data_IF_589646299990
#
_entry.id   IF_589646299990
#
_cell.length_a   1.000
_cell.length_b   1.000
_cell.length_c   1.000
_cell.angle_alpha   90.00
_cell.angle_beta   90.00
_cell.angle_gamma   90.00
#
_symmetry.space_group_name_H-M   'P 1'
#
loop_
_entity.id
_entity.type
_entity.pdbx_description
1 polymer ?
#
# COMPACT_ATOMS: atom_id res chain seq x y z
N UNK A 1 -5.18 21.14 15.89
CA UNK A 1 -4.58 20.97 16.54
C UNK A 1 -4.47 19.33 16.65
N UNK A 2 -3.22 18.93 15.69
CA UNK A 2 -3.06 17.28 16.24
C UNK A 2 -3.17 17.19 17.71
N UNK A 3 -4.14 15.77 18.40
CA UNK A 3 -3.97 15.72 19.53
C UNK A 3 -3.86 13.71 20.09
N UNK A 4 -3.21 13.72 20.94
CA UNK A 4 -2.83 12.16 21.37
C UNK A 4 -3.94 11.63 22.34
N UNK A 5 -4.71 10.80 22.17
CA UNK A 5 -5.41 10.17 22.97
C UNK A 5 -5.02 8.99 23.72
N UNK A 6 -5.43 8.77 24.96
CA UNK A 6 -5.03 7.59 25.69
C UNK A 6 -6.14 6.56 25.98
N UNK A 7 -6.18 5.60 25.34
CA UNK A 7 -7.10 4.23 25.38
C UNK A 7 -6.38 3.41 26.59
N UNK A 8 -7.04 2.73 27.44
CA UNK A 8 -6.56 1.27 28.49
C UNK A 8 -8.07 0.31 28.10
N UNK A 9 -7.64 -0.69 27.09
CA UNK A 9 -7.81 -1.66 27.22
C UNK A 9 -7.97 -2.89 27.69
N UNK A 10 -8.78 -3.40 28.29
CA UNK A 10 -8.67 -5.55 28.31
C UNK A 10 -8.30 -6.27 28.07
N UNK A 11 -7.47 -6.67 27.75
CA UNK A 11 -6.83 -7.55 26.89
C UNK A 11 -7.32 -8.84 26.78
N UNK A 12 -7.94 -9.36 28.50
CA UNK A 12 -8.45 -10.92 28.79
C UNK A 12 -9.86 -10.59 27.71
N UNK A 13 -10.71 -9.92 27.55
CA UNK A 13 -11.37 -9.44 26.66
C UNK A 13 -11.41 -8.52 25.50
N UNK A 14 -10.34 -8.61 24.70
CA UNK A 14 -9.92 -8.36 23.49
C UNK A 14 -9.53 -9.43 22.46
N UNK A 15 -9.39 -9.37 21.22
CA UNK A 15 -8.60 -10.18 20.65
C UNK A 15 -7.63 -10.07 20.20
N UNK A 16 -6.59 -10.41 19.72
CA UNK A 16 -4.74 -10.38 19.71
C UNK A 16 -4.42 -8.95 18.74
N UNK A 17 -5.22 -9.13 17.79
CA UNK A 17 -4.61 -7.76 16.60
C UNK A 17 -4.87 -6.38 17.56
N UNK A 18 -3.92 -5.58 17.11
CA UNK A 18 -4.24 -4.19 17.40
C UNK A 18 -5.60 -3.85 16.14
N UNK A 19 -5.82 -4.20 14.98
CA UNK A 19 -7.33 -3.66 14.68
C UNK A 19 -8.18 -4.34 15.76
N UNK A 20 -8.34 -5.70 16.84
CA UNK A 20 -9.22 -6.16 17.43
C UNK A 20 -9.30 -5.03 18.89
N UNK A 21 -8.16 -4.34 19.04
CA UNK A 21 -8.24 -3.75 20.47
C UNK A 21 -8.89 -1.78 19.55
N UNK A 22 -8.84 -1.51 18.44
CA UNK A 22 -9.17 -0.44 17.73
C UNK A 22 -11.19 -0.45 17.64
N UNK A 23 -11.23 -1.63 17.58
CA UNK A 23 -12.42 -2.09 17.09
C UNK A 23 -12.96 -2.08 18.51
N UNK A 24 -12.39 -2.58 19.72
CA UNK A 24 -13.17 -2.53 20.95
C UNK A 24 -13.05 -1.05 21.35
N UNK A 25 -11.97 -0.52 21.49
CA UNK A 25 -12.11 1.19 21.41
C UNK A 25 -13.78 1.82 21.34
N UNK A 26 -13.33 1.87 19.68
CA UNK A 26 -14.81 2.35 18.71
C UNK A 26 -16.10 1.92 19.37
N UNK A 27 -16.59 0.69 20.17
CA UNK A 27 -17.55 -0.06 20.07
C UNK A 27 -17.89 0.57 21.78
N UNK A 28 -17.10 0.66 22.28
CA UNK A 28 -17.41 0.13 24.12
C UNK A 28 -16.98 1.77 24.76
N UNK A 29 -15.90 2.47 23.95
CA UNK A 29 -15.23 3.78 24.99
C UNK A 29 -15.75 4.81 23.95
N UNK A 30 -15.06 5.29 22.70
CA UNK A 30 -14.65 6.25 22.10
C UNK A 30 -15.40 5.90 20.36
N UNK A 31 -16.84 6.59 20.45
CA UNK A 31 -17.02 5.60 18.92
C UNK A 31 -17.70 6.71 18.11
N UNK A 32 -16.80 7.88 18.53
CA UNK A 32 -16.02 8.88 17.28
C UNK A 32 -14.28 8.36 16.87
N UNK A 33 -13.96 7.67 17.02
CA UNK A 33 -12.85 7.10 16.87
C UNK A 33 -12.97 6.99 15.61
N UNK A 34 -12.02 7.37 14.02
CA UNK A 34 -12.40 7.28 13.03
C UNK A 34 -11.33 6.34 12.37
N UNK A 35 -11.36 5.44 11.76
CA UNK A 35 -10.23 4.06 11.38
C UNK A 35 -10.98 3.57 10.51
N UNK A 36 -10.38 3.05 8.71
CA UNK A 36 -10.61 1.90 7.98
C UNK A 36 -10.80 1.11 8.23
N UNK A 37 -11.44 -0.17 7.96
CA UNK A 37 -11.17 -1.68 8.04
C UNK A 37 -12.13 -2.87 7.26
N UNK A 38 -11.93 -3.63 6.59
CA UNK A 38 -13.20 -4.50 6.00
C UNK A 38 -12.56 -6.38 5.74
N UNK A 39 -11.64 -6.56 5.55
CA UNK A 39 -11.56 -8.11 5.43
C UNK A 39 -10.95 -8.57 6.81
N UNK A 40 -10.33 -8.13 7.52
CA UNK A 40 -9.33 -8.80 8.78
C UNK A 40 -8.31 -9.32 8.37
N UNK A 41 -7.78 -9.87 7.36
CA UNK A 41 -7.19 -10.93 6.82
C UNK A 41 -5.56 -10.23 6.11
N UNK A 42 -5.53 -9.24 6.11
CA UNK A 42 -4.66 -8.41 4.96
C UNK A 42 -4.68 -8.77 3.45
N UNK A 43 -5.89 -8.62 3.14
CA UNK A 43 -6.08 -8.65 1.73
C UNK A 43 -6.71 -7.20 1.52
N UNK A 44 -7.10 -6.25 2.18
CA UNK A 44 -8.02 -5.35 1.38
C UNK A 44 -7.11 -4.00 1.48
N UNK A 45 -5.99 -3.59 2.62
CA UNK A 45 -5.64 -2.78 2.49
C UNK A 45 -5.93 -1.86 3.33
N UNK A 46 -7.11 -1.51 3.70
CA UNK A 46 -8.11 -0.80 4.43
C UNK A 46 -7.46 -0.40 5.86
N UNK A 47 -6.97 -1.11 6.74
CA UNK A 47 -6.21 -0.79 7.98
C UNK A 47 -5.08 -0.23 7.88
N UNK A 48 -4.63 0.04 6.74
CA UNK A 48 -3.10 0.82 6.74
C UNK A 48 -3.31 1.61 7.74
N UNK A 49 -1.72 1.48 8.73
CA UNK A 49 -1.45 3.11 9.50
C UNK A 49 -0.22 3.23 10.44
N UNK A 50 0.46 3.68 10.94
CA UNK A 50 1.69 3.70 11.54
C UNK A 50 1.60 2.86 12.96
N UNK A 51 1.83 1.94 12.95
CA UNK A 51 1.99 1.46 14.70
C UNK A 51 3.45 1.42 15.20
N UNK A 52 3.86 2.03 16.09
CA UNK A 52 4.97 2.34 16.57
C UNK A 52 6.14 2.59 15.79
N UNK A 53 6.03 3.35 15.10
CA UNK A 53 6.83 3.67 14.22
C UNK A 53 7.20 3.12 12.89
N UNK A 54 6.16 1.85 12.61
CA UNK A 54 6.26 0.97 11.27
C UNK A 54 4.48 1.36 10.80
N UNK A 55 5.12 1.27 9.36
CA UNK A 55 3.33 1.62 8.09
C UNK A 55 3.31 0.15 8.02
N UNK A 56 1.93 -0.54 8.81
CA UNK A 56 1.62 -1.73 8.08
C UNK A 56 0.40 -1.72 8.83
N UNK A 57 -0.70 -3.03 8.73
CA UNK A 57 -2.01 -3.23 8.38
C UNK A 57 -2.39 -3.64 10.17
N UNK A 58 -3.01 -2.90 10.42
CA UNK A 58 -3.82 -3.19 12.12
C UNK A 58 -4.11 -4.40 12.48
N UNK A 59 -4.60 -4.95 10.76
CA UNK A 59 -5.17 -6.96 11.17
C UNK A 59 -4.21 -7.53 11.09
N UNK A 60 -3.00 -7.55 10.61
CA UNK A 60 -1.86 -8.50 10.71
C UNK A 60 -0.79 -7.97 11.89
N UNK A 61 -0.94 -7.34 12.76
CA UNK A 61 0.25 -6.23 13.26
C UNK A 61 -0.72 -7.53 15.40
N UNK A 62 0.08 -8.56 15.46
CA UNK A 62 -0.43 -8.37 16.85
C UNK A 62 0.14 -7.57 18.06
N UNK A 63 -0.90 -7.63 18.97
CA UNK A 63 -0.37 -7.20 20.44
C UNK A 63 0.85 -7.29 21.03
N UNK A 64 1.08 -8.63 20.61
CA UNK A 64 2.09 -9.51 21.80
C UNK A 64 3.28 -8.90 20.99
N UNK A 65 3.37 -8.41 19.79
CA UNK A 65 4.74 -8.16 18.96
C UNK A 65 4.76 -7.13 19.26
N UNK A 66 4.61 -6.47 20.14
CA UNK A 66 4.91 -4.71 20.71
C UNK A 66 4.62 -4.61 22.41
N UNK A 67 5.75 -4.28 22.92
CA UNK A 67 6.24 -4.12 23.82
C UNK A 67 5.77 -2.61 24.83
N UNK A 68 5.04 -2.78 25.82
CA UNK A 68 4.39 -1.40 26.40
C UNK A 68 3.24 -0.71 25.39
N UNK A 69 3.25 0.78 25.71
CA UNK A 69 1.93 1.57 25.34
C UNK A 69 1.82 1.39 23.89
N UNK A 70 1.01 0.93 23.21
CA UNK A 70 1.02 0.58 21.44
C UNK A 70 0.74 2.32 21.03
N UNK A 71 1.28 2.87 19.99
CA UNK A 71 1.51 3.91 19.73
C UNK A 71 1.02 3.95 18.53
N UNK A 72 -0.47 4.47 17.85
CA UNK A 72 -1.30 4.82 16.73
C UNK A 72 -1.46 6.07 16.13
N UNK A 73 -0.85 5.96 14.54
CA UNK A 73 -0.72 6.88 14.02
C UNK A 73 -1.56 6.78 12.70
N UNK A 74 -2.21 7.75 11.80
CA UNK A 74 -2.51 7.92 10.68
C UNK A 74 -0.50 7.23 9.39
N UNK A 75 -1.07 7.11 8.83
CA UNK A 75 -0.10 6.79 7.33
C UNK A 75 0.56 8.12 7.41
N UNK A 76 2.19 8.51 7.49
CA UNK A 76 2.75 9.33 7.24
C UNK A 76 3.06 10.40 6.24
N UNK A 77 3.04 11.50 6.15
CA UNK A 77 3.10 12.48 4.91
C UNK A 77 1.79 12.42 4.13
N UNK A 78 0.86 12.06 4.43
CA UNK A 78 -0.85 12.24 3.84
C UNK A 78 -1.70 12.94 4.98
N UNK A 79 -2.56 14.01 3.94
CA UNK A 79 -3.35 14.83 4.79
C UNK A 79 -3.77 13.63 5.56
N UNK A 80 -4.57 14.24 6.71
CA UNK A 80 -5.92 13.66 7.77
C UNK A 80 -6.73 14.12 7.41
N UNK A 81 -7.55 13.18 6.60
CA UNK A 81 -9.15 13.58 6.81
C UNK A 81 -9.68 13.31 8.24
N UNK A 82 -9.70 12.58 8.77
CA UNK A 82 -10.02 12.46 10.38
C UNK A 82 -9.26 11.14 11.24
N UNK A 83 -8.63 11.41 11.90
CA UNK A 83 -7.89 10.77 13.27
C UNK A 83 -6.96 9.33 12.89
N UNK A 84 -7.38 8.36 12.08
CA UNK A 84 -6.46 7.12 11.43
C UNK A 84 -7.01 7.29 10.04
N UNK A 85 -7.60 8.47 9.73
CA UNK A 85 -7.86 8.19 7.83
C UNK A 85 -7.11 9.12 7.59
N UNK A 86 -5.98 8.62 6.65
CA UNK A 86 -5.39 9.77 5.12
C UNK A 86 -6.20 10.04 4.40
N UNK A 87 -5.74 10.98 3.57
CA UNK A 87 -6.36 11.07 2.10
C UNK A 87 -5.93 10.46 1.61
N UNK A 88 -6.21 9.46 0.61
CA UNK A 88 -5.79 8.41 -0.40
C UNK A 88 -5.77 8.92 -1.89
N UNK A 89 -6.51 10.58 -2.32
CA UNK A 89 -7.15 10.69 -3.47
C UNK A 89 -5.70 10.95 -4.59
N UNK A 90 -4.85 11.08 -4.05
CA UNK A 90 -3.76 11.64 -4.98
C UNK A 90 -2.87 10.45 -4.88
N UNK A 91 -2.53 9.22 -4.29
CA UNK A 91 -2.40 8.12 -4.47
C UNK A 91 -3.25 7.42 -5.41
N UNK A 92 -4.51 7.04 -4.77
CA UNK A 92 -5.02 6.70 -6.26
C UNK A 92 -4.67 7.53 -7.39
N UNK A 93 -4.68 8.68 -8.03
CA UNK A 93 -4.34 9.55 -9.31
C UNK A 93 -3.01 8.34 -9.52
N UNK A 94 -2.31 8.85 -8.95
CA UNK A 94 -1.16 7.94 -9.40
C UNK A 94 -0.80 6.24 -9.46
N UNK A 95 -1.97 5.83 -8.70
CA UNK A 95 -2.29 4.24 -9.73
C UNK A 95 -2.74 4.53 -10.83
N UNK A 96 -3.94 5.48 -11.16
CA UNK A 96 -4.83 5.83 -12.23
C UNK A 96 -3.64 5.96 -13.55
N UNK A 97 -2.97 6.62 -13.47
CA UNK A 97 -2.00 6.98 -14.37
C UNK A 97 -0.77 6.38 -15.37
N UNK A 98 -0.76 5.08 -13.92
CA UNK A 98 0.06 4.15 -14.95
C UNK A 98 -0.65 3.08 -15.77
N UNK A 99 -2.22 3.20 -15.91
CA UNK A 99 -2.87 2.45 -16.74
C UNK A 99 -3.05 1.04 -16.52
N UNK A 100 -3.86 0.67 -14.98
CA UNK A 100 -3.40 -0.31 -14.49
C UNK A 100 -4.44 -1.22 -14.79
N UNK A 101 -4.54 -1.72 -15.60
CA UNK A 101 -5.40 -2.92 -16.85
C UNK A 101 -4.76 -3.18 -18.05
N UNK A 102 -4.99 -4.21 -18.49
CA UNK A 102 -4.52 -5.10 -20.01
C UNK A 102 -5.02 -3.94 -21.24
N UNK A 103 -4.01 -3.39 -21.66
CA UNK A 103 -4.16 -2.93 -23.22
C UNK A 103 -3.37 -3.61 -24.36
N UNK A 104 -4.53 -3.94 -25.04
CA UNK A 104 -4.14 -4.65 -26.74
C UNK A 104 -4.65 -3.92 -28.06
N UNK A 105 -3.82 -4.10 -28.62
CA UNK A 105 -4.33 -3.85 -30.24
C UNK A 105 -4.61 -4.65 -31.57
N UNK A 106 -4.48 -6.32 -30.73
CA UNK A 106 -4.76 -7.47 -31.31
C UNK A 106 -6.46 -7.66 -31.00
N UNK A 107 -7.00 -8.46 -31.87
CA UNK A 107 -8.20 -8.92 -31.86
C UNK A 107 -8.98 -9.87 -30.65
N UNK A 108 -9.79 -8.83 -29.99
CA UNK A 108 -10.07 -9.88 -28.51
C UNK A 108 -10.81 -11.75 -28.83
N UNK A 109 -9.56 -12.73 -28.68
CA UNK A 109 -9.67 -13.87 -28.65
C UNK A 109 -11.23 -14.50 -28.30
N UNK A 110 -11.43 -15.02 -29.06
CA UNK A 110 -13.09 -15.88 -28.46
C UNK A 110 -13.38 -16.62 -27.04
N UNK A 111 -12.45 -16.76 -26.41
CA UNK A 111 -12.16 -17.33 -24.88
C UNK A 111 -11.72 -16.25 -24.00
N UNK A 112 -10.34 -16.63 -23.80
CA UNK A 112 -9.67 -15.84 -22.80
C UNK A 112 -8.30 -15.48 -23.72
N UNK A 113 -7.39 -14.73 -23.08
CA UNK A 113 -6.05 -13.98 -23.40
C UNK A 113 -5.17 -15.10 -22.79
N UNK A 114 -4.27 -15.94 -23.51
CA UNK A 114 -3.68 -17.07 -22.70
C UNK A 114 -2.01 -15.95 -22.62
N UNK A 115 -1.74 -17.43 -21.23
CA UNK A 115 -0.36 -16.76 -21.48
C UNK A 115 0.57 -18.34 -20.91
N UNK A 116 2.00 -18.37 -20.60
CA UNK A 116 2.53 -19.26 -20.24
C UNK A 116 2.21 -19.25 -19.14
N UNK A 117 3.04 -20.74 -18.46
CA UNK A 117 3.22 -20.89 -17.10
C UNK A 117 4.14 -19.91 -16.79
N UNK A 118 5.63 -19.81 -17.16
CA UNK A 118 6.49 -19.11 -16.96
C UNK A 118 6.31 -17.76 -16.79
N UNK A 119 5.53 -17.42 -17.91
CA UNK A 119 5.07 -15.76 -18.17
C UNK A 119 4.40 -15.62 -16.85
N UNK A 120 3.38 -16.12 -16.47
CA UNK A 120 2.19 -16.21 -15.22
C UNK A 120 3.26 -16.01 -14.44
N UNK A 121 4.46 -16.93 -13.81
CA UNK A 121 5.24 -17.34 -12.87
C UNK A 121 5.99 -15.17 -12.45
N UNK A 122 6.15 -14.86 -13.51
CA UNK A 122 6.92 -13.59 -13.51
C UNK A 122 6.30 -12.36 -12.86
N UNK A 123 4.63 -12.99 -12.66
CA UNK A 123 3.78 -11.66 -11.88
C UNK A 123 3.86 -11.92 -10.91
N UNK A 124 4.48 -13.47 -10.02
CA UNK A 124 4.34 -13.57 -8.34
C UNK A 124 5.17 -12.15 -7.74
N UNK A 125 4.64 -11.56 -6.74
CA UNK A 125 4.95 -10.73 -5.89
C UNK A 125 4.66 -9.35 -6.36
N UNK A 126 4.34 -9.57 -7.43
CA UNK A 126 3.81 -7.95 -8.17
C UNK A 126 2.11 -7.61 -8.03
N UNK A 127 1.36 -8.97 -8.38
CA UNK A 127 -0.45 -8.86 -8.22
C UNK A 127 -0.62 -8.73 -7.33
N UNK A 128 0.34 -9.15 -6.16
CA UNK A 128 -0.58 -9.30 -4.98
C UNK A 128 -0.75 -8.26 -4.30
N UNK A 129 -0.43 -6.87 -4.45
CA UNK A 129 0.35 -5.51 -4.06
C UNK A 129 -1.75 -5.39 -3.73
N UNK A 130 -1.72 -5.01 -2.20
CA UNK A 130 -3.17 -4.92 -2.20
C UNK A 130 -3.23 -3.05 -2.14
N UNK A 131 -2.38 -2.16 -2.59
CA UNK A 131 -2.33 -1.02 -2.70
C UNK A 131 -3.00 -0.02 -1.40
N UNK A 132 -2.19 -0.78 -0.18
CA UNK A 132 -2.04 0.01 1.40
C UNK A 132 -1.51 1.33 1.51
N UNK A 133 -0.92 1.50 0.39
CA UNK A 133 -0.32 2.84 0.76
C UNK A 133 0.92 2.76 1.91
N UNK A 134 1.45 1.30 2.41
CA UNK A 134 2.52 1.65 3.74
C UNK A 134 3.55 1.58 2.72
N UNK A 135 3.68 1.35 1.81
CA UNK A 135 5.50 1.87 1.06
C UNK A 135 5.65 3.34 0.37
N UNK A 136 4.42 3.58 0.24
CA UNK A 136 4.97 4.97 -0.56
C UNK A 136 5.31 5.73 0.99
N UNK A 137 4.23 5.86 1.73
CA UNK A 137 4.32 6.39 3.26
C UNK A 137 5.44 6.29 3.96
N UNK A 138 6.07 5.23 3.51
CA UNK A 138 7.64 4.84 3.66
C UNK A 138 8.80 5.65 3.27
N UNK A 139 8.62 6.02 1.69
CA UNK A 139 9.48 6.71 1.37
C UNK A 139 9.91 7.96 1.20
N UNK A 140 11.08 8.08 1.76
CA UNK A 140 11.90 9.84 1.94
C UNK A 140 11.62 10.56 0.29
N UNK A 141 12.14 9.51 -0.62
CA UNK A 141 11.50 10.48 -2.07
C UNK A 141 9.97 10.71 -2.10
N UNK A 142 8.82 9.77 -1.63
CA UNK A 142 7.72 10.28 -1.78
C UNK A 142 7.44 11.21 -0.67
N UNK A 143 7.81 11.57 0.49
CA UNK A 143 7.91 12.11 1.65
C UNK A 143 7.87 13.58 0.68
N UNK A 144 9.13 13.94 -0.13
CA UNK A 144 9.71 15.41 -0.47
C UNK A 144 8.91 16.21 -1.99
N UNK A 145 8.64 14.51 -2.79
CA UNK A 145 8.50 15.38 -4.10
C UNK A 145 6.83 14.17 -4.59
N UNK A 146 6.19 13.81 -3.61
CA UNK A 146 4.82 12.95 -4.13
C UNK A 146 3.55 13.48 -5.34
N UNK A 147 4.18 15.16 -5.15
CA UNK A 147 3.33 15.69 -6.53
C UNK A 147 4.06 15.42 -7.85
N UNK A 148 5.54 14.65 -8.03
CA UNK A 148 6.19 14.58 -9.35
C UNK A 148 6.84 13.13 -9.32
N UNK A 149 7.18 12.40 -8.29
CA UNK A 149 7.10 10.93 -8.27
C UNK A 149 6.35 10.01 -7.87
N UNK A 150 5.75 8.93 -8.81
CA UNK A 150 5.05 8.18 -8.66
C UNK A 150 4.96 7.23 -7.65
N UNK A 151 6.07 6.99 -6.59
CA UNK A 151 6.18 6.15 -5.49
C UNK A 151 6.26 4.48 -5.46
N UNK A 152 6.35 4.23 -5.03
CA UNK A 152 7.29 2.21 -5.19
C UNK A 152 5.98 1.46 -5.30
N UNK A 153 4.80 1.81 -5.09
CA UNK A 153 3.09 1.54 -4.91
C UNK A 153 2.58 1.28 -6.53
N UNK A 154 2.80 2.51 -7.07
CA UNK A 154 2.72 3.23 -8.41
C UNK A 154 3.29 2.47 -9.78
N UNK A 155 5.03 2.90 -9.02
CA UNK A 155 6.04 1.79 -9.96
C UNK A 155 5.71 0.14 -9.78
N UNK A 156 5.40 -0.31 -9.05
CA UNK A 156 5.31 -1.72 -8.76
C UNK A 156 4.53 -2.32 -9.56
N UNK A 157 3.64 -1.19 -9.55
CA UNK A 157 1.91 -1.67 -10.78
C UNK A 157 2.26 -1.52 -11.89
N UNK A 158 3.16 -0.22 -12.07
CA UNK A 158 3.69 -0.26 -13.70
C UNK A 158 4.35 -1.82 -14.30
N UNK A 159 5.56 -1.63 -13.09
CA UNK A 159 6.28 -2.80 -13.99
C UNK A 159 5.63 -4.28 -14.15
N UNK A 160 4.55 -4.39 -13.61
CA UNK A 160 3.65 -5.44 -13.36
C UNK A 160 3.14 -5.45 -14.97
N UNK A 161 2.50 -4.30 -14.86
CA UNK A 161 2.07 -4.85 -16.62
C UNK A 161 3.26 -4.72 -17.79
N UNK A 162 4.12 -3.92 -17.56
CA UNK A 162 5.79 -3.62 -18.41
C UNK A 162 6.10 -5.08 -18.60
N UNK A 163 5.87 -5.83 -17.97
CA UNK A 163 6.67 -7.14 -17.78
C UNK A 163 5.49 -8.32 -18.40
N UNK A 164 4.03 -8.19 -18.17
CA UNK A 164 2.76 -9.41 -18.95
C UNK A 164 2.59 -9.15 -19.82
N UNK A 165 3.07 -10.49 -20.38
CA UNK A 165 3.19 -11.13 -21.82
C UNK A 165 2.23 -10.62 -22.69
N UNK A 166 1.03 -10.67 -21.88
CA UNK A 166 -0.36 -10.19 -22.61
C UNK A 166 -0.73 -8.89 -23.19
N UNK A 167 0.20 -7.69 -22.60
CA UNK A 167 0.16 -6.26 -22.71
C UNK A 167 1.04 -5.89 -24.24
N UNK A 168 -0.04 -5.54 -24.82
CA UNK A 168 1.08 -4.70 -26.13
C UNK A 168 1.48 -3.20 -25.62
N UNK A 169 1.20 -2.64 -24.59
CA UNK A 169 1.77 -1.51 -24.38
C UNK A 169 2.89 -0.94 -23.44
N UNK A 170 3.93 -1.78 -23.87
CA UNK A 170 4.62 -2.02 -23.04
C UNK A 170 5.83 -0.41 -23.31
N UNK A 171 6.02 -0.42 -24.63
CA UNK A 171 6.83 0.77 -24.97
C UNK A 171 5.85 1.85 -24.65
N UNK A 172 4.94 2.45 -24.76
CA UNK A 172 4.05 3.66 -24.33
C UNK A 172 4.08 3.53 -22.61
N UNK A 173 4.07 2.60 -22.20
CA UNK A 173 4.17 2.29 -20.88
C UNK A 173 5.42 2.73 -19.74
N UNK A 174 6.56 2.74 -20.59
CA UNK A 174 7.72 3.29 -20.60
C UNK A 174 8.18 4.63 -20.85
N UNK A 175 7.22 5.11 -22.05
CA UNK A 175 7.73 6.52 -22.55
C UNK A 175 7.15 7.30 -21.26
N UNK A 176 5.97 7.17 -21.16
CA UNK A 176 4.81 7.38 -19.98
C UNK A 176 5.69 7.67 -18.55
N UNK A 177 6.98 6.57 -18.31
CA UNK A 177 7.33 6.23 -16.88
C UNK A 177 8.86 7.61 -17.53
N UNK A 178 9.28 7.78 -18.28
CA UNK A 178 10.54 8.57 -18.47
C UNK A 178 10.35 9.56 -18.01
N UNK A 179 10.50 9.92 -17.42
CA UNK A 179 10.80 11.40 -16.72
C UNK A 179 11.73 11.53 -15.43
N UNK A 180 12.37 12.66 -15.36
CA UNK A 180 13.50 12.96 -14.27
C UNK A 180 12.48 12.78 -12.90
N UNK A 181 11.57 12.83 -12.89
CA UNK A 181 10.97 12.46 -11.09
C UNK A 181 10.24 11.38 -11.19
N UNK A 182 9.74 11.04 -12.15
CA UNK A 182 8.50 9.81 -12.26
C UNK A 182 9.00 8.37 -11.41
N UNK A 183 9.99 8.29 -12.31
CA UNK A 183 10.78 7.17 -11.84
C UNK A 183 12.13 7.07 -11.63
N UNK A 184 13.14 8.45 -11.90
CA UNK A 184 14.51 8.75 -11.06
C UNK A 184 14.76 9.06 -9.97
N UNK A 185 13.41 9.55 -9.57
CA UNK A 185 13.61 9.97 -7.98
C UNK A 185 13.63 9.25 -6.86
N UNK A 186 13.70 8.11 -7.31
CA UNK A 186 14.04 6.28 -6.04
C UNK A 186 15.56 6.49 -6.27
N UNK A 187 15.81 6.59 -5.21
CA UNK A 187 17.07 6.70 -4.21
C UNK A 187 17.63 5.41 -3.61
N UNK A 188 17.01 4.15 -4.07
CA UNK A 188 17.52 3.04 -3.18
C UNK A 188 17.15 2.60 -1.88
N UNK A 189 16.12 3.42 -1.26
CA UNK A 189 16.36 3.20 0.30
C UNK A 189 16.09 1.95 0.95
N UNK A 190 15.33 1.37 0.16
CA UNK A 190 14.74 0.40 0.24
C UNK A 190 13.72 -0.12 1.90
N UNK A 191 13.36 1.04 2.07
CA UNK A 191 12.25 0.97 3.38
C UNK A 191 10.64 0.66 2.89
N UNK A 192 10.44 0.67 1.52
CA UNK A 192 9.31 0.26 1.01
C UNK A 192 9.35 -1.21 0.93
N UNK A 193 10.02 -1.50 0.21
CA UNK A 193 10.32 -3.55 0.89
C UNK A 193 10.33 -4.08 2.15
N UNK A 194 10.73 -3.46 2.75
CA UNK A 194 10.91 -3.46 4.57
C UNK A 194 9.54 -3.31 5.06
N UNK A 195 8.80 -1.97 4.67
CA UNK A 195 7.61 -2.22 5.63
C UNK A 195 5.93 -3.15 5.10
N UNK A 196 6.79 -3.64 3.63
CA UNK A 196 5.41 -3.70 3.06
C UNK A 196 4.44 -5.44 3.78
N UNK A 197 3.27 -4.72 4.27
CA UNK A 197 3.06 -6.42 4.81
C UNK A 197 2.70 -7.62 4.48
N UNK A 198 2.76 -7.18 2.79
CA UNK A 198 2.97 -8.57 2.15
C UNK A 198 3.87 -8.92 1.87
N UNK A 199 5.19 -8.89 2.17
CA UNK A 199 6.51 -9.22 1.75
C UNK A 199 6.95 -8.98 0.25
N UNK A 200 6.23 -7.99 -0.11
CA UNK A 200 6.38 -7.96 -1.83
C UNK A 200 8.24 -7.05 -1.89
N UNK A 201 8.46 -7.72 -2.08
CA UNK A 201 10.05 -7.15 -3.08
C UNK A 201 9.80 -6.01 -4.54
N UNK A 202 9.67 -5.01 -3.56
CA UNK A 202 9.62 -3.91 -4.46
C UNK A 202 10.89 -3.02 -5.09
N UNK A 203 12.17 -3.95 -4.49
CA UNK A 203 13.22 -3.74 -5.74
C UNK A 203 12.95 -4.00 -6.79
N UNK A 204 11.84 -4.97 -7.32
CA UNK A 204 11.68 -5.19 -8.55
C UNK A 204 11.69 -4.17 -9.70
N UNK A 205 11.90 -3.03 -9.12
CA UNK A 205 11.25 -1.27 -9.82
C UNK A 205 12.71 -1.44 -10.80
N UNK A 206 13.63 -1.70 -10.32
CA UNK A 206 15.28 -1.07 -10.75
C UNK A 206 15.28 -2.44 -11.39
N UNK A 207 14.70 -3.41 -12.16
CA UNK A 207 15.12 -4.49 -12.89
C UNK A 207 14.47 -3.51 -14.13
#
# INVERSE_FOLDING_TARGET
NPAVDTYYVDMDSCGPMVLDALIKIKSEIDPTLTFRRSCREGICGSCAMNIDGTNTLACLCGMEEISGDVKIYPLPHMEVVKDLIPDLTHFYAQHAAIMPWLETETERPEKEWRQSIEDRDKLDGLYECVMCASCSTACPSYWWNSDRYMGPAALLNAYRWVIDSRDEAKERRLDELEDSFKLYSCHTIMNCTKTCPKGLNLSLIHI
#
